data_IF_076625422221
#
_entry.id   IF_076625422221
#
_cell.length_a   1.000
_cell.length_b   1.000
_cell.length_c   1.000
_cell.angle_alpha   90.00
_cell.angle_beta   90.00
_cell.angle_gamma   90.00
#
_symmetry.space_group_name_H-M   'P 1'
#
loop_
_entity.id
_entity.type
_entity.pdbx_description
1 polymer ?
#
# COMPACT_ATOMS: atom_id res chain seq x y z
N UNK A 1 7.87 -1.89 -9.53
CA UNK A 1 7.58 -2.81 -9.77
C UNK A 1 6.42 -2.87 -9.61
N UNK A 2 5.68 -3.57 -11.07
CA UNK A 2 4.11 -3.36 -11.41
C UNK A 2 3.25 -4.37 -10.74
N UNK A 3 3.96 -5.68 -11.18
CA UNK A 3 3.39 -6.87 -10.31
C UNK A 3 3.99 -7.18 -9.17
N UNK A 4 4.38 -6.73 -8.48
CA UNK A 4 5.07 -7.16 -7.21
C UNK A 4 3.66 -7.46 -5.75
N UNK A 5 3.98 -8.39 -5.23
CA UNK A 5 3.50 -8.99 -3.91
C UNK A 5 4.79 -9.02 -2.64
N UNK A 6 3.95 -8.45 -1.20
CA UNK A 6 4.93 -8.43 -0.17
C UNK A 6 4.44 -10.03 0.21
N UNK A 7 5.60 -10.96 0.34
CA UNK A 7 5.48 -11.98 0.54
C UNK A 7 6.26 -12.08 2.05
N UNK A 8 6.72 -11.25 2.45
CA UNK A 8 7.19 -11.29 4.09
C UNK A 8 7.29 -9.93 4.05
N UNK A 9 7.45 -9.85 5.63
CA UNK A 9 7.56 -8.53 6.41
C UNK A 9 8.64 -9.16 7.41
N UNK A 10 9.47 -8.24 7.62
CA UNK A 10 10.24 -8.39 9.19
C UNK A 10 10.75 -7.15 9.45
N UNK A 11 10.97 -6.86 10.84
CA UNK A 11 11.40 -5.38 11.36
C UNK A 11 13.04 -6.22 12.05
N UNK A 12 13.79 -5.01 12.57
CA UNK A 12 14.79 -5.46 12.76
C UNK A 12 15.05 -4.27 13.60
N UNK A 13 15.87 -4.29 14.47
CA UNK A 13 16.41 -3.21 16.16
C UNK A 13 17.93 -2.30 15.52
N UNK A 14 18.65 -2.65 14.77
CA UNK A 14 19.78 -2.59 13.63
C UNK A 14 19.52 -2.43 12.42
N UNK A 15 19.34 -0.42 12.15
CA UNK A 15 19.25 -0.27 10.71
C UNK A 15 20.73 -0.63 9.54
N UNK A 16 20.46 -1.52 8.95
CA UNK A 16 21.72 -1.71 7.51
C UNK A 16 21.49 -0.70 7.07
N UNK A 17 20.82 0.42 6.31
CA UNK A 17 20.50 1.49 5.54
C UNK A 17 21.17 2.63 6.11
N UNK A 18 21.47 2.94 7.33
CA UNK A 18 21.94 4.39 8.15
C UNK A 18 23.02 3.54 9.15
N UNK A 19 23.06 2.52 9.23
CA UNK A 19 23.92 1.96 10.49
C UNK A 19 23.73 2.37 12.21
N UNK A 20 22.54 3.34 12.34
CA UNK A 20 21.72 3.67 13.06
C UNK A 20 21.45 2.60 14.52
N UNK A 21 21.11 2.46 15.39
CA UNK A 21 20.29 2.40 16.41
C UNK A 21 18.35 1.99 16.55
N UNK A 22 17.94 2.00 15.41
CA UNK A 22 16.63 2.10 15.26
C UNK A 22 16.29 1.00 14.34
N UNK A 23 14.64 0.80 14.76
CA UNK A 23 14.01 -0.31 13.76
C UNK A 23 14.18 0.27 12.05
N UNK A 24 14.37 -0.95 11.72
CA UNK A 24 14.44 -0.86 10.19
C UNK A 24 12.95 -2.30 9.47
N UNK A 25 12.39 -2.37 8.45
CA UNK A 25 11.55 -3.18 7.92
C UNK A 25 12.21 -3.49 6.64
N UNK A 26 12.16 -4.88 6.78
CA UNK A 26 12.53 -5.31 5.73
C UNK A 26 11.09 -6.01 4.67
N UNK A 27 10.82 -5.79 3.30
CA UNK A 27 9.77 -6.07 3.13
C UNK A 27 10.55 -7.15 1.76
N UNK A 28 9.96 -8.34 1.33
CA UNK A 28 10.11 -9.20 0.05
C UNK A 28 8.71 -9.16 -0.57
N UNK A 29 9.26 -9.07 -1.66
CA UNK A 29 8.20 -8.84 -2.71
C UNK A 29 8.95 -9.71 -3.81
N UNK A 30 7.52 -10.25 -4.43
CA UNK A 30 8.04 -11.73 -5.73
C UNK A 30 7.35 -10.85 -6.82
N UNK A 31 7.72 -11.29 -7.65
CA UNK A 31 7.07 -11.03 -8.97
C UNK A 31 5.55 -12.14 -9.35
N UNK A 32 4.20 -11.50 -9.24
CA UNK A 32 3.17 -12.17 -9.47
C UNK A 32 2.60 -11.75 -10.98
N UNK A 33 3.56 -11.61 -11.68
CA UNK A 33 3.42 -11.34 -12.86
C UNK A 33 2.81 -12.70 -14.01
N UNK A 34 1.91 -12.66 -14.59
CA UNK A 34 1.69 -14.43 -15.47
C UNK A 34 2.32 -14.10 -16.28
N UNK A 35 2.86 -13.42 -17.32
CA UNK A 35 3.41 -12.57 -18.71
C UNK A 35 4.60 -12.89 -18.56
N UNK A 36 5.59 -12.80 -16.76
CA UNK A 36 7.02 -12.68 -16.85
C UNK A 36 7.15 -14.13 -16.42
N UNK A 37 6.51 -15.01 -16.43
CA UNK A 37 6.65 -16.73 -16.76
C UNK A 37 5.93 -17.01 -17.79
N UNK A 38 7.87 -17.42 -18.82
CA UNK A 38 7.37 -18.46 -20.06
C UNK A 38 6.96 -19.61 -19.75
N UNK A 39 7.93 -19.93 -18.31
CA UNK A 39 7.37 -21.11 -17.83
C UNK A 39 7.31 -21.05 -16.39
N UNK A 40 6.30 -20.86 -15.58
CA UNK A 40 6.44 -21.80 -14.33
C UNK A 40 6.04 -20.20 -13.08
N UNK A 41 6.32 -19.53 -11.87
CA UNK A 41 6.40 -18.91 -11.45
C UNK A 41 8.17 -17.79 -11.28
N UNK A 42 8.26 -16.46 -11.75
CA UNK A 42 9.10 -15.62 -12.21
C UNK A 42 9.93 -15.72 -10.78
N UNK A 43 11.32 -16.01 -10.98
CA UNK A 43 12.07 -16.49 -9.53
C UNK A 43 12.25 -14.92 -8.98
N UNK A 44 12.57 -13.89 -9.43
CA UNK A 44 12.84 -12.57 -9.02
C UNK A 44 12.13 -12.13 -7.99
N UNK A 45 13.56 -11.89 -6.68
CA UNK A 45 12.56 -11.66 -5.39
C UNK A 45 13.55 -10.20 -5.42
N UNK A 46 12.90 -9.22 -4.81
CA UNK A 46 13.23 -8.00 -4.41
C UNK A 46 12.86 -7.75 -2.63
N UNK A 47 14.08 -7.69 -2.22
CA UNK A 47 14.01 -6.98 -0.66
C UNK A 47 14.06 -5.68 -0.82
N UNK A 48 13.36 -5.17 0.19
CA UNK A 48 12.91 -3.66 0.26
C UNK A 48 13.02 -3.04 1.90
N UNK A 49 14.45 -2.43 2.07
CA UNK A 49 14.58 -2.17 3.71
C UNK A 49 13.90 -0.90 3.33
N UNK A 50 13.63 -0.55 4.64
CA UNK A 50 12.87 0.95 4.92
C UNK A 50 13.35 1.39 6.19
N UNK A 51 14.02 2.53 6.37
CA UNK A 51 14.28 3.21 7.64
C UNK A 51 13.29 4.03 7.99
N UNK A 52 12.85 3.99 8.87
CA UNK A 52 12.18 4.92 9.42
C UNK A 52 12.45 5.99 10.06
N UNK A 53 13.61 6.42 10.30
CA UNK A 53 14.39 7.46 11.09
C UNK A 53 15.09 8.54 10.15
N UNK A 54 15.55 8.07 9.17
CA UNK A 54 15.96 8.82 8.08
C UNK A 54 14.89 8.94 6.49
N UNK A 55 13.63 8.22 6.93
CA UNK A 55 12.71 8.11 5.61
C UNK A 55 13.39 7.90 3.96
N UNK A 56 14.26 7.01 4.19
CA UNK A 56 15.14 6.13 3.19
C UNK A 56 15.38 5.12 2.72
N UNK A 57 15.59 4.45 1.97
CA UNK A 57 15.10 2.99 1.34
C UNK A 57 16.19 2.63 0.60
N UNK A 58 16.32 1.15 0.47
CA UNK A 58 17.08 0.52 -0.34
C UNK A 58 16.31 -0.66 -1.03
N UNK A 59 16.91 -0.98 -1.96
CA UNK A 59 16.18 -2.21 -2.87
C UNK A 59 17.36 -2.87 -3.35
N UNK A 60 17.25 -4.37 -2.92
CA UNK A 60 18.18 -5.50 -3.14
C UNK A 60 17.52 -6.33 -4.20
N UNK A 61 18.30 -7.27 -5.28
CA UNK A 61 17.83 -7.99 -6.18
C UNK A 61 18.45 -9.19 -6.08
N UNK A 62 17.63 -10.18 -6.08
CA UNK A 62 18.56 -11.73 -6.33
C UNK A 62 19.53 -12.02 -7.45
N UNK A 63 20.33 -12.45 -7.77
CA UNK A 63 20.89 -12.62 -8.54
C UNK A 63 19.84 -13.30 -10.13
N UNK A 64 18.84 -13.53 -9.84
CA UNK A 64 17.48 -13.79 -11.32
C UNK A 64 17.24 -12.40 -11.41
N UNK A 65 17.61 -12.72 -12.95
CA UNK A 65 16.83 -11.49 -13.77
C UNK A 65 15.07 -11.76 -13.88
N UNK A 66 14.81 -10.47 -14.34
CA UNK A 66 13.46 -10.56 -14.39
C UNK A 66 13.19 -10.53 -16.18
N UNK A 67 12.84 -11.94 -16.36
CA UNK A 67 12.53 -12.73 -17.63
C UNK A 67 11.70 -11.53 -18.69
N UNK A 68 11.10 -10.34 -18.00
CA UNK A 68 10.71 -9.64 -19.10
C UNK A 68 11.18 -8.76 -19.75
N UNK A 69 12.56 -8.16 -19.03
CA UNK A 69 13.52 -7.40 -19.77
C UNK A 69 12.83 -5.98 -19.86
N UNK A 70 12.67 -5.20 -20.85
CA UNK A 70 12.33 -3.73 -21.30
C UNK A 70 10.36 -4.08 -21.26
N UNK A 71 10.14 -5.20 -21.46
CA UNK A 71 8.80 -5.33 -22.11
C UNK A 71 7.62 -4.43 -20.67
N UNK A 72 7.00 -3.60 -21.42
CA UNK A 72 6.19 -2.76 -19.99
C UNK A 72 4.86 -4.10 -19.36
N UNK A 73 4.23 -3.46 -18.45
CA UNK A 73 3.46 -4.15 -17.93
C UNK A 73 2.43 -3.86 -17.87
N UNK A 74 1.49 -5.09 -19.06
CA UNK A 74 0.21 -4.93 -19.57
C UNK A 74 -0.79 -5.18 -18.56
N UNK A 75 -0.39 -5.26 -17.15
CA UNK A 75 -1.51 -5.59 -16.10
C UNK A 75 -2.05 -4.14 -15.63
N UNK A 76 -4.06 -4.08 -16.18
CA UNK A 76 -4.15 -2.67 -15.48
C UNK A 76 -4.13 -2.23 -13.80
N UNK A 77 -3.49 -1.82 -13.39
CA UNK A 77 -3.17 -1.56 -11.97
C UNK A 77 -4.45 -0.72 -11.55
N UNK A 78 -5.14 -0.67 -10.23
CA UNK A 78 -6.14 -0.31 -9.67
C UNK A 78 -5.66 1.11 -9.42
N UNK A 79 -6.35 2.38 -9.29
CA UNK A 79 -5.90 3.65 -9.40
C UNK A 79 -5.62 3.49 -7.41
N UNK A 80 -4.39 4.34 -7.68
CA UNK A 80 -3.71 4.38 -5.97
C UNK A 80 -4.82 5.18 -5.29
N UNK A 81 -5.24 4.86 -4.41
CA UNK A 81 -5.76 6.07 -2.95
C UNK A 81 -4.36 7.00 -2.60
N UNK A 82 -4.45 8.06 -2.87
CA UNK A 82 -3.52 9.41 -2.63
C UNK A 82 -3.76 9.81 -1.24
N UNK A 83 -2.92 10.70 -1.02
CA UNK A 83 -2.65 10.93 0.79
C UNK A 83 -4.19 12.32 1.09
N UNK A 84 -4.44 12.98 -0.43
CA UNK A 84 -5.50 13.38 -0.26
C UNK A 84 -6.93 13.03 -0.53
N UNK A 85 -6.72 12.25 -1.03
CA UNK A 85 -8.02 11.25 -0.99
C UNK A 85 -8.24 10.29 0.45
N UNK A 86 -7.24 10.21 1.18
CA UNK A 86 -7.03 9.77 2.01
C UNK A 86 -7.73 10.55 3.32
N UNK A 87 -7.30 11.58 3.28
CA UNK A 87 -7.74 13.04 4.23
C UNK A 87 -9.07 12.90 3.88
N UNK A 88 -9.44 13.38 2.82
CA UNK A 88 -10.66 13.56 2.64
C UNK A 88 -11.57 12.05 2.71
N UNK A 89 -11.60 10.77 2.99
CA UNK A 89 -11.79 9.77 3.23
C UNK A 89 -11.83 9.88 5.10
N UNK A 90 -11.07 9.90 5.34
CA UNK A 90 -11.23 10.11 6.68
C UNK A 90 -12.41 11.06 7.65
N UNK A 91 -12.27 12.91 7.06
CA UNK A 91 -13.23 13.81 7.24
C UNK A 91 -14.91 13.19 7.12
N UNK A 92 -14.86 11.93 6.08
CA UNK A 92 -16.13 12.09 5.86
C UNK A 92 -16.63 10.59 6.84
N UNK A 93 -15.30 10.25 7.12
CA UNK A 93 -15.89 9.19 7.93
C UNK A 93 -16.29 9.29 9.37
N UNK A 94 -15.44 10.34 9.88
CA UNK A 94 -15.57 11.20 11.28
C UNK A 94 -17.24 11.68 11.20
N UNK A 95 -17.85 11.84 10.23
CA UNK A 95 -19.36 12.36 10.23
C UNK A 95 -20.55 11.04 9.72
N UNK A 96 -19.38 9.83 9.87
CA UNK A 96 -20.55 8.39 9.27
C UNK A 96 -21.09 8.58 7.95
N UNK A 97 -20.39 9.11 7.29
CA UNK A 97 -20.99 8.38 5.37
C UNK A 97 -20.84 7.71 4.60
N UNK A 98 -21.33 6.47 4.60
CA UNK A 98 -21.42 5.62 3.86
C UNK A 98 -19.92 5.17 2.97
N UNK A 99 -19.74 4.17 2.95
CA UNK A 99 -18.74 4.52 2.09
C UNK A 99 -19.02 4.59 -0.02
N UNK A 100 -20.30 4.38 -0.34
CA UNK A 100 -20.78 4.59 -1.64
C UNK A 100 -20.76 6.15 -1.68
N UNK A 101 -21.34 6.83 -1.24
CA UNK A 101 -21.77 8.24 -0.60
C UNK A 101 -20.23 8.86 -0.86
N UNK A 102 -19.29 8.48 0.12
CA UNK A 102 -17.89 9.12 0.22
C UNK A 102 -17.30 8.82 -1.46
N UNK A 103 -17.15 7.74 -2.30
CA UNK A 103 -16.99 7.52 -3.64
C UNK A 103 -17.70 8.48 -4.41
N UNK A 104 -18.72 9.03 -4.18
CA UNK A 104 -19.16 9.83 -5.02
C UNK A 104 -19.10 11.19 -4.66
N UNK A 105 -18.93 11.61 -3.60
CA UNK A 105 -18.37 13.15 -3.07
C UNK A 105 -17.07 13.35 -3.52
N UNK A 106 -16.28 12.09 -3.49
CA UNK A 106 -14.75 12.64 -3.73
C UNK A 106 -14.52 12.41 -5.04
N UNK A 107 -15.21 12.18 -5.59
CA UNK A 107 -15.27 12.53 -7.70
C UNK A 107 -16.19 13.68 -7.52
N UNK A 108 -16.48 14.34 -6.79
CA UNK A 108 -17.03 15.75 -7.13
C UNK A 108 -16.09 17.02 -7.00
N UNK A 109 -15.15 16.33 -6.03
CA UNK A 109 -14.35 17.54 -5.00
C UNK A 109 -13.13 17.98 -6.09
N UNK A 110 -13.51 19.60 -6.97
CA UNK A 110 -12.73 19.43 -8.12
C UNK A 110 -11.45 19.98 -7.47
N UNK A 111 -10.84 19.64 -6.00
CA UNK A 111 -9.57 19.94 -4.99
C UNK A 111 -8.92 18.71 -5.06
N UNK A 112 -9.60 17.72 -5.40
CA UNK A 112 -8.81 16.45 -5.23
C UNK A 112 -8.54 15.66 -6.91
N UNK A 113 -7.32 15.54 -7.21
CA UNK A 113 -6.96 15.51 -8.99
C UNK A 113 -7.01 14.03 -9.02
N UNK A 114 -8.21 13.51 -10.14
CA UNK A 114 -7.82 12.45 -10.12
C UNK A 114 -6.67 11.57 -11.01
N UNK A 115 -6.21 10.77 -10.01
CA UNK A 115 -4.85 10.10 -10.48
C UNK A 115 -4.51 9.63 -11.98
N UNK A 116 -3.42 9.32 -12.57
CA UNK A 116 -3.63 8.75 -13.79
C UNK A 116 -3.99 7.22 -14.11
N UNK A 117 -4.42 6.17 -13.34
CA UNK A 117 -5.20 5.38 -13.36
C UNK A 117 -6.79 5.26 -13.09
N UNK A 118 -7.09 6.72 -12.82
CA UNK A 118 -8.49 7.09 -12.91
C UNK A 118 -8.58 7.24 -11.21
N UNK A 119 -10.05 6.57 -10.73
CA UNK A 119 -10.32 7.20 -9.75
C UNK A 119 -10.83 5.92 -8.68
N UNK A 120 -10.17 5.82 -7.73
CA UNK A 120 -10.19 4.32 -6.68
C UNK A 120 -11.65 3.91 -7.05
N UNK A 121 -11.71 2.50 -6.86
CA UNK A 121 -13.11 1.58 -6.98
C UNK A 121 -13.42 1.66 -5.22
N UNK A 122 -15.10 1.28 -5.20
CA UNK A 122 -15.44 1.35 -3.60
C UNK A 122 -14.74 0.11 -3.11
N UNK A 123 -14.24 -0.65 -3.21
CA UNK A 123 -13.51 -1.92 -1.86
C UNK A 123 -11.86 -1.27 -2.14
N UNK A 124 -11.37 -0.32 -2.85
CA UNK A 124 -10.42 0.07 -2.29
C UNK A 124 -10.20 1.31 -1.30
N UNK A 125 -12.03 2.29 -1.47
CA UNK A 125 -12.19 3.21 -0.41
C UNK A 125 -12.47 2.53 0.84
N UNK A 126 -12.77 1.11 0.86
CA UNK A 126 -13.33 0.38 2.25
C UNK A 126 -12.24 -0.31 2.82
N UNK A 127 -11.54 -0.83 1.62
CA UNK A 127 -9.91 -1.60 2.66
C UNK A 127 -9.39 -0.23 3.01
N UNK A 128 -9.41 1.24 2.53
CA UNK A 128 -8.66 2.27 2.99
C UNK A 128 -9.10 2.92 4.39
N UNK A 129 -10.45 2.80 4.53
CA UNK A 129 -11.38 3.26 5.49
C UNK A 129 -10.91 2.34 6.77
N UNK A 130 -10.52 0.85 6.58
CA UNK A 130 -10.44 -0.06 7.23
C UNK A 130 -9.38 -0.05 8.31
N UNK A 131 -8.00 0.50 7.36
CA UNK A 131 -6.42 0.73 7.60
C UNK A 131 -6.76 2.44 8.25
N UNK A 132 -7.34 3.32 8.15
CA UNK A 132 -7.26 4.40 8.58
C UNK A 132 -8.04 4.21 10.35
N UNK A 133 -9.03 3.10 10.22
CA UNK A 133 -9.69 3.40 11.72
C UNK A 133 -8.83 2.54 12.48
N UNK A 134 -8.20 1.69 11.87
CA UNK A 134 -7.06 0.82 12.70
C UNK A 134 -6.02 1.56 12.96
N UNK A 135 -5.15 2.48 12.26
CA UNK A 135 -4.26 3.57 12.46
C UNK A 135 -4.48 4.50 13.48
N UNK A 136 -5.53 5.12 13.35
CA UNK A 136 -5.64 5.55 14.25
C UNK A 136 -7.08 5.79 15.70
N UNK A 137 -6.71 4.37 15.71
CA UNK A 137 -7.18 3.47 17.14
C UNK A 137 -8.57 4.22 17.08
N UNK A 138 -9.67 4.27 16.14
CA UNK A 138 -11.13 4.84 16.70
C UNK A 138 -11.89 4.34 17.73
N UNK A 139 -12.62 5.02 18.40
CA UNK A 139 -13.19 4.43 19.59
C UNK A 139 -14.44 3.35 19.31
N UNK A 140 -14.68 3.12 18.11
CA UNK A 140 -15.59 1.92 17.22
C UNK A 140 -14.93 0.92 17.37
N UNK A 141 -13.67 0.71 17.87
CA UNK A 141 -13.48 -0.72 17.86
C UNK A 141 -14.37 -1.71 18.54
N UNK A 142 -14.53 -2.74 18.40
CA UNK A 142 -15.19 -3.31 19.10
C UNK A 142 -14.67 -3.70 20.88
N UNK A 143 -13.39 -3.28 21.18
CA UNK A 143 -12.65 -3.96 22.22
C UNK A 143 -13.33 -2.21 23.20
N UNK A 144 -13.10 -1.24 22.20
CA UNK A 144 -13.34 0.31 22.88
C UNK A 144 -14.85 0.40 23.24
N UNK A 145 -15.74 -0.46 22.82
CA UNK A 145 -17.25 -0.73 23.14
C UNK A 145 -17.66 -1.22 24.20
N UNK A 146 -16.56 -2.22 23.94
CA UNK A 146 -17.01 -3.10 25.36
C UNK A 146 -16.20 -2.39 26.31
N UNK A 147 -15.06 -1.50 26.91
CA UNK A 147 -14.96 -0.92 27.81
C UNK A 147 -16.07 0.44 28.22
N UNK A 148 -16.76 0.58 27.43
CA UNK A 148 -18.10 1.64 27.55
C UNK A 148 -19.12 1.10 28.29
N UNK A 149 -18.83 -0.59 28.86
CA UNK A 149 -20.46 -1.21 29.93
C UNK A 149 -19.43 -1.58 31.32
#
# INVERSE_FOLDING_TARGET
>A
MCCSAVTLKRDFDVCSVCGGMHAMTERRLTCTSKTCSDIGVCAVVWKVFTCTASDTWTIWVNEHGHMRGVVPCSTIHPARVTTMMKQFLAEQDEIGIPPRLMLVNLKKQSQIPVTSRGWPSLKQVQNALKRLRRDQGTTNSRKAVQDLV
#
